data_IF_200205251849
#
_entry.id   IF_200205251849
#
_cell.length_a   1.000
_cell.length_b   1.000
_cell.length_c   1.000
_cell.angle_alpha   90.00
_cell.angle_beta   90.00
_cell.angle_gamma   90.00
#
_symmetry.space_group_name_H-M   'P 1'
#
loop_
_entity.id
_entity.type
_entity.pdbx_description
1 polymer ?
#
# COMPACT_ATOMS: atom_id res chain seq x y z
N UNK A 1 25.18 28.26 -10.17
CA UNK A 1 24.50 27.92 -8.64
C UNK A 1 23.08 28.26 -8.22
N UNK A 2 21.73 29.15 -8.57
CA UNK A 2 20.88 28.68 -8.72
C UNK A 2 20.06 27.57 -8.83
N UNK A 3 20.43 26.92 -10.27
CA UNK A 3 19.67 25.65 -10.13
C UNK A 3 19.80 24.59 -9.34
N UNK A 4 20.86 24.17 -8.88
CA UNK A 4 21.49 23.32 -7.37
C UNK A 4 20.80 23.76 -6.35
N UNK A 5 20.29 24.98 -5.88
CA UNK A 5 19.30 25.59 -4.62
C UNK A 5 17.93 24.45 -5.07
N UNK A 6 17.71 24.86 -6.02
CA UNK A 6 16.58 24.56 -6.44
C UNK A 6 16.09 22.79 -6.30
N UNK A 7 16.81 22.20 -6.88
CA UNK A 7 17.40 21.25 -7.05
C UNK A 7 17.20 20.27 -5.99
N UNK A 8 18.32 20.85 -5.10
CA UNK A 8 18.56 20.61 -3.46
C UNK A 8 17.11 20.90 -2.32
N UNK A 9 16.74 22.19 -2.60
CA UNK A 9 15.23 22.43 -2.02
C UNK A 9 14.12 21.36 -2.08
N UNK A 10 14.33 20.97 -3.70
CA UNK A 10 12.78 20.25 -4.23
C UNK A 10 12.84 18.71 -3.62
N UNK A 11 14.29 18.41 -3.46
CA UNK A 11 14.65 16.46 -2.94
C UNK A 11 14.64 16.85 -1.18
N UNK A 12 14.82 17.89 -0.42
CA UNK A 12 15.10 17.72 0.64
C UNK A 12 13.55 17.91 1.05
N UNK A 13 12.45 18.86 0.26
CA UNK A 13 11.05 18.83 0.57
C UNK A 13 10.10 17.14 0.29
N UNK A 14 10.73 16.49 -0.86
CA UNK A 14 10.39 15.14 -1.44
C UNK A 14 10.69 14.34 -0.26
N UNK A 15 11.43 14.39 0.40
CA UNK A 15 11.74 13.42 1.63
C UNK A 15 10.95 13.87 2.48
N UNK A 16 10.96 15.21 3.35
CA UNK A 16 9.98 15.65 4.15
C UNK A 16 8.36 15.05 3.64
N UNK A 17 8.35 15.00 2.54
CA UNK A 17 6.80 14.47 2.15
C UNK A 17 6.51 13.13 2.54
N UNK A 18 7.44 12.25 1.74
CA UNK A 18 7.29 10.58 2.25
C UNK A 18 7.77 10.94 3.53
N UNK A 19 8.19 11.16 4.09
CA UNK A 19 8.56 10.44 5.44
C UNK A 19 7.33 11.46 6.44
N UNK A 20 6.47 12.24 6.22
CA UNK A 20 5.59 12.79 6.60
C UNK A 20 3.70 11.50 6.36
N UNK A 21 4.30 11.20 4.88
CA UNK A 21 3.43 10.05 4.35
C UNK A 21 3.60 9.16 5.55
N UNK A 22 4.47 8.52 5.67
CA UNK A 22 4.85 7.56 6.51
C UNK A 22 4.78 7.24 7.72
N UNK A 23 4.77 8.61 8.43
CA UNK A 23 4.07 8.87 9.94
C UNK A 23 2.65 8.99 9.79
N UNK A 24 2.11 9.59 9.04
CA UNK A 24 0.66 9.50 8.56
C UNK A 24 0.06 7.93 8.70
N UNK A 25 0.62 7.15 7.58
CA UNK A 25 0.23 5.70 8.16
C UNK A 25 0.27 5.19 9.21
N UNK A 26 1.08 4.89 10.00
CA UNK A 26 1.42 4.48 11.42
C UNK A 26 0.23 5.35 12.29
N UNK A 27 0.24 6.47 12.57
CA UNK A 27 -0.79 6.95 13.00
C UNK A 27 -2.20 6.55 12.98
N UNK A 28 -2.30 7.02 11.60
CA UNK A 28 -3.91 6.59 11.06
C UNK A 28 -4.15 4.72 11.31
N UNK A 29 -3.19 3.82 11.24
CA UNK A 29 -3.51 2.77 11.80
C UNK A 29 -3.23 2.23 13.17
N UNK A 30 -2.60 2.83 14.00
CA UNK A 30 -2.95 2.53 15.28
C UNK A 30 -4.40 3.48 15.69
N UNK A 31 -4.21 4.75 15.51
CA UNK A 31 -5.91 5.05 15.27
C UNK A 31 -7.45 4.40 15.02
N UNK A 32 -7.20 3.55 13.70
CA UNK A 32 -8.23 2.34 13.44
C UNK A 32 -7.86 1.24 14.38
N UNK A 33 -7.02 1.12 15.22
CA UNK A 33 -7.22 -0.21 16.43
C UNK A 33 -6.58 -1.27 15.08
N UNK A 34 -5.39 -0.97 14.16
CA UNK A 34 -4.53 -1.60 13.85
C UNK A 34 -5.28 -2.11 12.50
N UNK A 35 -6.48 -3.35 12.73
CA UNK A 35 -7.06 -4.08 12.44
C UNK A 35 -8.03 -3.42 11.30
N UNK A 36 -8.72 -2.34 11.65
CA UNK A 36 -9.55 -1.27 10.77
C UNK A 36 -8.57 -0.12 9.87
N UNK A 37 -7.77 0.01 10.89
CA UNK A 37 -7.02 1.51 10.02
C UNK A 37 -6.07 1.18 8.85
N UNK A 38 -5.18 -0.30 9.14
CA UNK A 38 -4.52 -0.34 7.93
C UNK A 38 -4.73 -0.12 6.70
N UNK A 39 -6.09 -1.26 6.28
CA UNK A 39 -6.17 -1.02 4.78
C UNK A 39 -6.22 0.62 4.06
N UNK A 40 -7.23 1.12 5.19
CA UNK A 40 -7.50 2.85 4.69
C UNK A 40 -6.49 3.47 5.01
N UNK A 41 -5.62 3.33 5.48
CA UNK A 41 -3.85 4.01 5.76
C UNK A 41 -3.31 3.79 4.42
N UNK A 42 -3.11 2.38 3.43
CA UNK A 42 -2.33 2.33 2.17
C UNK A 42 -3.05 3.60 1.44
N UNK A 43 -4.57 3.12 1.27
CA UNK A 43 -5.46 3.43 0.09
C UNK A 43 -5.24 5.23 0.32
N UNK A 44 -5.24 5.81 1.76
CA UNK A 44 -4.90 7.24 1.61
C UNK A 44 -3.75 7.49 1.47
N UNK A 45 -2.43 6.47 1.82
CA UNK A 45 -1.09 7.03 1.30
C UNK A 45 -1.52 6.99 -0.37
N UNK A 46 -1.62 5.97 -1.61
CA UNK A 46 -1.63 5.97 -2.09
C UNK A 46 -2.15 7.25 -2.96
N UNK A 47 -3.56 7.87 -2.91
CA UNK A 47 -4.12 9.09 -3.12
C UNK A 47 -3.71 10.09 -2.71
N UNK A 48 -2.86 10.48 -1.77
CA UNK A 48 -2.22 11.18 -1.04
C UNK A 48 -1.16 11.59 -1.90
N UNK A 49 -0.40 10.80 -2.47
CA UNK A 49 0.71 10.78 -3.54
C UNK A 49 0.26 11.13 -4.94
N UNK A 50 -0.18 10.07 -5.34
CA UNK A 50 -1.38 10.70 -6.71
C UNK A 50 -1.94 12.54 -6.26
N UNK A 51 -2.24 12.49 -5.46
CA UNK A 51 -3.11 13.99 -5.62
C UNK A 51 -1.83 15.05 -5.50
N UNK A 52 -0.66 14.58 -4.82
CA UNK A 52 0.82 15.42 -4.41
C UNK A 52 1.38 14.91 -6.38
N UNK A 53 1.77 14.06 -7.01
CA UNK A 53 2.11 14.14 -8.05
C UNK A 53 1.46 15.23 -9.16
N UNK A 54 0.02 14.77 -9.30
CA UNK A 54 -0.83 15.92 -10.06
C UNK A 54 -0.81 17.21 -9.83
N UNK A 55 -0.20 17.98 -8.38
CA UNK A 55 -0.09 18.80 -8.46
C UNK A 55 0.44 19.87 -9.17
N UNK A 56 0.95 21.22 -9.75
CA UNK A 56 1.90 21.13 -10.54
C UNK A 56 2.92 22.24 -9.47
N UNK A 57 2.76 22.59 -8.74
CA UNK A 57 3.25 23.35 -7.19
C UNK A 57 4.37 22.53 -6.61
N UNK A 58 3.71 20.96 -6.79
CA UNK A 58 4.61 20.46 -5.69
C UNK A 58 4.86 20.80 -4.52
N UNK A 59 4.36 21.89 -3.72
CA UNK A 59 4.89 22.87 -2.44
C UNK A 59 4.62 22.49 -1.28
N UNK A 60 3.62 21.19 -1.23
CA UNK A 60 3.04 21.38 -0.25
C UNK A 60 3.34 21.21 1.65
N UNK A 61 3.24 21.72 2.27
CA UNK A 61 4.21 22.06 3.39
C UNK A 61 3.36 20.69 4.29
N UNK A 62 4.00 20.29 5.36
CA UNK A 62 4.11 19.23 6.16
C UNK A 62 1.98 19.05 7.10
N UNK A 63 1.34 19.93 7.07
CA UNK A 63 0.52 20.44 7.62
C UNK A 63 -0.75 19.68 6.47
N UNK A 64 -0.42 20.42 5.14
CA UNK A 64 -1.35 20.17 4.02
C UNK A 64 -1.22 18.88 3.94
N UNK A 65 -0.18 18.10 3.77
CA UNK A 65 0.15 17.07 3.28
C UNK A 65 -0.60 15.79 4.09
N UNK A 66 -0.56 16.12 5.48
CA UNK A 66 -1.19 15.90 6.57
C UNK A 66 -3.37 15.95 6.36
N UNK A 67 -3.26 16.85 6.46
CA UNK A 67 -4.31 17.20 5.95
C UNK A 67 -5.54 16.69 4.80
N UNK A 68 -4.57 16.40 4.13
CA UNK A 68 -5.39 16.00 2.75
C UNK A 68 -5.11 14.60 2.96
N UNK A 69 -4.34 13.05 3.74
CA UNK A 69 -4.04 12.11 4.16
C UNK A 69 -4.79 11.83 5.39
N UNK A 70 -5.60 12.69 6.23
CA UNK A 70 -6.66 12.44 6.99
C UNK A 70 -8.05 12.25 6.34
N UNK A 71 -7.85 13.25 5.16
CA UNK A 71 -9.37 13.62 4.54
C UNK A 71 -9.15 12.05 3.61
N UNK A 72 -8.19 11.99 3.13
CA UNK A 72 -8.04 11.04 2.01
C UNK A 72 -8.42 9.26 2.88
N UNK A 73 -8.10 9.12 4.29
CA UNK A 73 -8.31 8.55 5.43
C UNK A 73 -9.73 7.91 5.41
N UNK A 74 -10.60 9.05 5.68
CA UNK A 74 -11.65 9.02 6.29
C UNK A 74 -12.52 8.32 4.93
N UNK A 75 -12.37 9.18 3.87
CA UNK A 75 -13.14 9.17 2.45
C UNK A 75 -13.18 7.12 1.97
N UNK A 76 -11.85 6.67 2.29
CA UNK A 76 -11.21 5.21 1.81
C UNK A 76 -11.85 4.06 2.82
N UNK A 77 -12.34 4.71 4.26
CA UNK A 77 -12.55 3.69 5.33
C UNK A 77 -13.23 2.78 4.98
N UNK A 78 -14.57 2.82 4.17
CA UNK A 78 -15.90 2.24 3.55
C UNK A 78 -14.78 0.85 2.51
N UNK A 79 -14.35 1.50 1.87
CA UNK A 79 -14.43 0.89 0.11
C UNK A 79 -12.72 -0.08 0.75
N UNK A 80 -11.61 0.52 1.05
CA UNK A 80 -10.57 -0.10 1.37
C UNK A 80 -10.50 -0.96 2.34
N UNK A 81 -11.45 -1.21 3.07
CA UNK A 81 -11.67 -2.38 4.65
C UNK A 81 -12.12 -3.32 4.16
N UNK A 82 -13.22 -2.97 3.01
CA UNK A 82 -14.20 -4.27 2.16
C UNK A 82 -13.01 -4.74 1.04
N UNK A 83 -12.30 -4.22 0.64
CA UNK A 83 -12.04 -4.92 -0.78
C UNK A 83 -10.04 -5.43 -0.16
N UNK A 84 -9.87 -4.82 1.05
CA UNK A 84 -8.57 -4.99 1.57
C UNK A 84 -8.87 -6.51 2.19
N UNK A 85 -9.69 -6.63 3.53
CA UNK A 85 -10.66 -7.52 4.16
C UNK A 85 -10.34 -9.23 2.97
N UNK A 86 -11.28 -8.90 2.21
CA UNK A 86 -11.14 -10.16 1.13
C UNK A 86 -10.19 -10.64 0.15
N UNK A 87 -8.87 -9.30 -0.01
CA UNK A 87 -7.83 -9.77 -0.22
C UNK A 87 -7.12 -10.26 0.67
N UNK A 88 -7.15 -9.90 1.65
CA UNK A 88 -6.34 -10.54 2.81
C UNK A 88 -7.03 -12.39 3.16
N UNK A 89 -8.45 -12.03 3.07
CA UNK A 89 -8.92 -13.34 3.32
C UNK A 89 -8.35 -14.68 2.14
N UNK A 90 -8.54 -14.05 0.39
CA UNK A 90 -7.71 -14.55 -0.44
C UNK A 90 -6.67 -14.80 -0.70
N UNK A 91 -5.67 -14.27 0.04
CA UNK A 91 -4.13 -13.95 0.28
C UNK A 91 -3.87 -15.25 1.29
N UNK A 92 -4.25 -15.97 2.42
CA UNK A 92 -4.16 -16.36 3.66
C UNK A 92 -4.57 -17.66 2.85
N UNK A 93 -5.65 -17.88 2.51
CA UNK A 93 -6.34 -19.34 1.69
C UNK A 93 -5.31 -19.67 0.90
N UNK A 94 -4.91 -18.90 -0.23
CA UNK A 94 -3.85 -19.34 -0.93
C UNK A 94 -2.77 -19.70 -0.49
N UNK A 95 -1.84 -19.02 0.59
CA UNK A 95 -0.35 -19.58 1.53
C UNK A 95 -1.06 -20.64 2.52
N UNK A 96 -2.23 -20.83 2.63
CA UNK A 96 -2.67 -21.82 3.39
C UNK A 96 -2.93 -23.37 2.62
N UNK A 97 -3.11 -22.87 1.20
CA UNK A 97 -3.14 -24.45 0.18
C UNK A 97 -1.39 -24.66 0.11
N UNK A 98 -1.42 -23.65 -0.21
CA UNK A 98 0.87 -23.66 -0.89
C UNK A 98 1.07 -24.47 0.56
N UNK A 99 0.87 -24.22 1.99
CA UNK A 99 1.71 -24.69 2.63
C UNK A 99 1.06 -26.38 2.93
N UNK A 100 -0.33 -26.49 2.73
CA UNK A 100 -0.78 -28.19 2.64
C UNK A 100 0.26 -29.12 1.99
N UNK A 101 -0.05 -28.41 0.31
CA UNK A 101 0.51 -29.03 -0.66
C UNK A 101 2.52 -29.40 -0.63
N UNK A 102 3.15 -28.22 -0.04
CA UNK A 102 4.66 -28.11 0.61
C UNK A 102 4.61 -29.38 1.60
N UNK A 103 4.07 -29.52 2.51
CA UNK A 103 3.96 -30.23 3.89
C UNK A 103 3.49 -31.97 2.98
N UNK A 104 2.41 -32.17 2.65
CA UNK A 104 2.19 -33.30 2.11
C UNK A 104 2.50 -33.79 0.74
N UNK A 105 3.24 -33.06 -0.31
CA UNK A 105 3.49 -33.96 -1.51
C UNK A 105 5.49 -33.78 -1.49
N UNK A 106 5.87 -34.86 -0.49
CA UNK A 106 6.97 -35.12 -0.42
C UNK A 106 7.55 -35.18 -1.56
N UNK A 107 8.09 -33.87 -2.21
CA UNK A 107 9.27 -34.06 -2.96
C UNK A 107 8.83 -34.26 -4.18
N UNK A 108 8.04 -35.09 -5.12
CA UNK A 108 7.62 -34.56 -6.35
C UNK A 108 7.58 -33.75 -7.45
N UNK A 109 7.70 -34.22 -8.78
CA UNK A 109 7.42 -32.74 -9.87
C UNK A 109 6.30 -32.27 -9.44
N UNK A 110 5.00 -33.01 -9.07
CA UNK A 110 3.77 -32.56 -8.80
C UNK A 110 3.44 -31.34 -8.03
N UNK A 111 4.35 -31.36 -6.86
CA UNK A 111 4.48 -30.62 -5.69
C UNK A 111 5.18 -29.08 -6.01
N UNK A 112 6.00 -29.35 -6.79
CA UNK A 112 7.23 -28.25 -7.38
C UNK A 112 6.24 -27.10 -8.41
N UNK A 113 5.63 -27.86 -9.32
CA UNK A 113 4.50 -27.33 -10.61
C UNK A 113 3.50 -26.64 -9.36
N UNK A 114 2.81 -27.66 -8.86
CA UNK A 114 1.75 -27.13 -8.00
C UNK A 114 2.19 -25.58 -7.08
N UNK A 115 2.95 -25.90 -6.50
CA UNK A 115 3.63 -24.67 -5.46
C UNK A 115 4.16 -23.11 -6.27
N UNK A 116 4.71 -23.67 -7.66
CA UNK A 116 5.13 -22.82 -8.86
C UNK A 116 3.58 -22.03 -8.74
N UNK A 117 2.72 -22.47 -9.40
CA UNK A 117 1.27 -22.24 -9.45
C UNK A 117 0.78 -21.13 -8.60
N UNK A 118 0.75 -21.44 -7.24
CA UNK A 118 0.16 -20.82 -6.18
C UNK A 118 1.09 -19.60 -5.86
N UNK A 119 2.63 -19.68 -6.11
CA UNK A 119 3.11 -18.65 -6.09
C UNK A 119 2.69 -17.24 -7.45
N UNK A 120 2.64 -17.85 -8.20
CA UNK A 120 1.96 -16.74 -9.36
C UNK A 120 0.63 -16.32 -9.25
N UNK A 121 -0.26 -17.47 -8.45
CA UNK A 121 -1.39 -16.32 -8.04
C UNK A 121 -1.39 -15.71 -7.38
N UNK A 122 -0.64 -15.60 -6.35
CA UNK A 122 -0.19 -14.75 -5.19
C UNK A 122 0.43 -13.41 -6.22
N UNK A 123 1.62 -13.93 -6.70
CA UNK A 123 1.83 -12.76 -7.29
C UNK A 123 1.17 -11.99 -8.04
N UNK A 124 -0.19 -12.26 -9.12
CA UNK A 124 -0.77 -11.67 -9.87
C UNK A 124 -2.01 -11.07 -8.49
N UNK A 125 -2.40 -11.34 -7.47
CA UNK A 125 -3.17 -10.76 -6.39
C UNK A 125 -2.94 -9.66 -6.07
N UNK A 126 -1.51 -9.74 -5.73
CA UNK A 126 -0.34 -8.40 -5.07
C UNK A 126 -0.58 -7.83 -6.29
N UNK A 127 -0.33 -7.49 -7.62
CA UNK A 127 -0.13 -7.08 -8.51
C UNK A 127 -1.45 -6.22 -8.88
N UNK A 128 -2.49 -6.78 -9.09
CA UNK A 128 -3.83 -6.63 -9.02
C UNK A 128 -4.74 -5.75 -7.71
N UNK A 129 -3.97 -5.82 -6.49
CA UNK A 129 -4.14 -4.76 -5.45
C UNK A 129 -3.95 -3.85 -5.46
N UNK A 130 -2.29 -3.95 -6.37
CA UNK A 130 -1.33 -2.04 -6.30
C UNK A 130 -1.86 -1.70 -7.36
N UNK A 131 -3.00 -2.01 -8.42
CA UNK A 131 -4.15 -1.79 -9.73
C UNK A 131 -5.26 -1.39 -9.04
N UNK A 132 -5.94 -2.10 -8.30
CA UNK A 132 -7.31 -1.63 -7.65
C UNK A 132 -6.99 -0.51 -6.62
N UNK A 133 -5.72 0.10 -5.70
CA UNK A 133 -5.11 0.87 -4.86
C UNK A 133 -4.62 1.80 -5.77
N UNK A 134 -4.45 1.92 -7.15
CA UNK A 134 -3.82 3.31 -7.96
C UNK A 134 -5.01 3.85 -8.73
N UNK A 135 -6.17 3.49 -9.07
CA UNK A 135 -7.94 3.66 -9.28
C UNK A 135 -8.36 5.15 -8.05
#
# INVERSE_FOLDING_TARGET
>A
MAQFAVLYEKFCRTIVIIFTVHVAIVVHTLMGAVVVGFFPAIAAAHNTYRVWLLNDDRLWRVRETWLVFHREWKASMRSAQAIGWLQFGISLLLAYDYFIVNWNVRTGMLGVVLSGFFVVLLAIMILWSAMCWAV
#
